data_IF_246600272473
#
_entry.id   IF_246600272473
#
_cell.length_a   1.000
_cell.length_b   1.000
_cell.length_c   1.000
_cell.angle_alpha   90.00
_cell.angle_beta   90.00
_cell.angle_gamma   90.00
#
_symmetry.space_group_name_H-M   'P 1'
#
loop_
_entity.id
_entity.type
_entity.pdbx_description
1 polymer ?
#
# COMPACT_ATOMS: atom_id res chain seq x y z
N UNK A 1 33.20 -20.58 24.07
CA UNK A 1 31.69 -20.40 23.21
C UNK A 1 31.91 -19.48 22.08
N UNK A 2 32.72 -18.44 22.33
CA UNK A 2 32.61 -17.08 21.05
C UNK A 2 33.49 -16.66 19.95
N UNK A 3 34.20 -18.08 19.84
CA UNK A 3 35.36 -18.36 18.56
C UNK A 3 34.59 -18.96 17.79
N UNK A 4 33.64 -19.94 17.69
CA UNK A 4 33.21 -21.14 16.99
C UNK A 4 32.31 -20.41 16.14
N UNK A 5 31.49 -19.31 16.95
CA UNK A 5 30.63 -19.05 15.56
C UNK A 5 30.97 -18.35 14.76
N UNK A 6 32.23 -17.26 14.56
CA UNK A 6 32.80 -16.60 13.56
C UNK A 6 33.74 -17.73 13.06
N UNK A 7 34.10 -18.83 13.21
CA UNK A 7 35.21 -19.36 12.02
C UNK A 7 33.59 -20.66 11.48
N UNK A 8 32.36 -20.96 11.98
CA UNK A 8 31.23 -21.67 10.90
C UNK A 8 30.77 -20.79 9.53
N UNK A 9 30.79 -19.44 9.87
CA UNK A 9 30.54 -19.03 8.71
C UNK A 9 31.44 -18.52 7.50
N UNK A 10 32.56 -18.97 7.91
CA UNK A 10 33.99 -18.47 7.39
C UNK A 10 34.29 -19.59 6.23
N UNK A 11 33.70 -20.61 6.52
CA UNK A 11 33.97 -22.26 5.23
C UNK A 11 32.73 -22.13 4.59
N UNK A 12 31.58 -21.37 4.46
CA UNK A 12 31.11 -21.05 3.34
C UNK A 12 31.65 -20.66 2.22
N UNK A 13 32.39 -20.08 2.14
CA UNK A 13 33.62 -19.19 0.74
C UNK A 13 33.94 -20.97 -0.11
N UNK A 14 33.75 -21.45 -0.18
CA UNK A 14 34.21 -22.87 -1.38
C UNK A 14 33.57 -22.30 -2.53
N UNK A 15 33.55 -21.82 -3.56
CA UNK A 15 33.27 -21.71 -5.25
C UNK A 15 32.93 -23.52 -5.68
N UNK A 16 31.85 -23.59 -5.35
CA UNK A 16 31.56 -24.69 -6.36
C UNK A 16 31.87 -25.10 -7.67
N UNK A 17 33.42 -25.79 -7.99
CA UNK A 17 33.20 -26.40 -9.06
C UNK A 17 32.16 -27.11 -9.70
N UNK A 18 31.46 -26.59 -10.50
CA UNK A 18 30.18 -27.71 -10.85
C UNK A 18 30.97 -28.58 -12.00
N UNK A 19 31.36 -29.91 -11.52
CA UNK A 19 31.24 -30.98 -12.11
C UNK A 19 30.25 -31.86 -12.18
N UNK A 20 30.11 -31.84 -13.56
CA UNK A 20 28.60 -32.82 -13.95
C UNK A 20 29.03 -34.73 -13.40
N UNK A 21 27.89 -34.59 -12.14
CA UNK A 21 27.63 -35.89 -11.71
C UNK A 21 27.74 -36.09 -10.36
N UNK A 22 28.19 -34.47 -9.60
CA UNK A 22 28.15 -34.34 -7.68
C UNK A 22 26.49 -34.67 -7.61
N UNK A 23 26.74 -35.21 -6.43
CA UNK A 23 24.78 -35.07 -5.57
C UNK A 23 25.01 -33.86 -4.74
N UNK A 24 24.14 -33.20 -4.77
CA UNK A 24 23.91 -32.26 -4.11
C UNK A 24 23.92 -32.24 -2.44
N UNK A 25 24.42 -33.37 -2.17
CA UNK A 25 24.65 -33.54 -0.33
C UNK A 25 25.81 -34.19 -0.83
N UNK A 26 26.96 -34.13 -1.28
CA UNK A 26 28.20 -34.62 -0.75
C UNK A 26 28.63 -35.57 -1.69
N UNK A 27 29.74 -35.77 -1.94
CA UNK A 27 30.52 -36.46 -3.26
C UNK A 27 30.67 -38.16 -2.90
N UNK A 28 30.88 -37.97 -1.56
CA UNK A 28 30.63 -39.70 -1.08
C UNK A 28 29.15 -39.96 -0.65
N UNK A 29 29.01 -41.63 -0.46
CA UNK A 29 27.66 -42.06 -0.02
C UNK A 29 27.52 -41.57 1.40
N UNK A 30 28.72 -41.60 2.67
CA UNK A 30 28.68 -41.04 3.76
C UNK A 30 28.39 -39.86 3.82
N UNK A 31 29.22 -38.89 2.71
CA UNK A 31 29.05 -37.25 2.96
C UNK A 31 27.38 -37.35 2.51
N UNK A 32 26.94 -37.33 1.56
CA UNK A 32 25.38 -37.71 1.31
C UNK A 32 24.22 -38.20 2.49
N UNK A 33 24.76 -38.88 3.11
CA UNK A 33 23.59 -40.15 4.16
C UNK A 33 23.62 -39.28 5.50
N UNK A 34 25.17 -38.10 6.11
CA UNK A 34 25.00 -37.77 7.02
C UNK A 34 24.53 -36.19 6.56
N UNK A 35 24.35 -35.88 5.15
CA UNK A 35 24.24 -34.33 4.97
C UNK A 35 22.38 -34.83 5.04
N UNK A 36 21.78 -35.61 4.65
CA UNK A 36 20.60 -36.06 4.38
C UNK A 36 19.64 -36.11 6.02
N UNK A 37 20.99 -36.85 6.77
CA UNK A 37 20.75 -37.50 8.15
C UNK A 37 20.11 -35.90 8.83
N UNK A 38 21.09 -35.26 8.76
CA UNK A 38 20.97 -34.19 9.59
C UNK A 38 20.02 -32.43 8.81
N UNK A 39 19.91 -32.68 7.71
CA UNK A 39 18.62 -31.99 7.25
C UNK A 39 17.22 -32.48 7.74
N UNK A 40 17.19 -34.08 7.47
CA UNK A 40 15.77 -34.27 8.19
C UNK A 40 15.68 -34.27 9.47
N UNK A 41 16.60 -34.26 10.52
CA UNK A 41 16.55 -34.16 11.75
C UNK A 41 16.05 -32.52 12.17
N UNK A 42 16.67 -31.44 11.91
CA UNK A 42 16.03 -30.00 12.17
C UNK A 42 14.90 -29.95 11.15
N UNK A 43 14.94 -30.56 10.26
CA UNK A 43 13.32 -30.38 9.92
C UNK A 43 11.93 -31.05 10.40
N UNK A 44 12.79 -32.61 10.85
CA UNK A 44 11.37 -32.70 12.33
C UNK A 44 11.53 -31.81 13.25
N UNK A 45 11.82 -31.14 14.03
CA UNK A 45 12.15 -30.43 15.01
C UNK A 45 10.89 -28.83 14.58
N UNK A 46 11.77 -28.74 13.22
CA UNK A 46 11.37 -27.28 12.74
C UNK A 46 9.51 -27.88 12.66
N UNK A 47 8.86 -28.76 11.80
CA UNK A 47 7.85 -28.68 11.90
C UNK A 47 6.68 -29.32 13.26
N UNK A 48 7.84 -29.72 14.15
CA UNK A 48 7.33 -29.66 15.43
C UNK A 48 7.10 -28.90 16.43
N UNK A 49 7.28 -27.45 15.67
CA UNK A 49 7.47 -26.35 16.20
C UNK A 49 8.60 -26.11 17.37
N UNK A 50 9.26 -27.12 17.64
CA UNK A 50 10.57 -26.74 18.76
C UNK A 50 11.68 -26.48 18.16
N UNK A 51 11.51 -24.73 18.18
CA UNK A 51 12.64 -24.12 17.00
C UNK A 51 13.88 -24.06 17.38
N UNK A 52 14.03 -23.86 19.03
CA UNK A 52 15.59 -23.81 19.90
C UNK A 52 16.06 -25.19 19.66
N UNK A 53 15.73 -26.31 19.33
CA UNK A 53 16.38 -27.65 19.20
C UNK A 53 16.72 -27.65 17.64
N UNK A 54 15.43 -26.95 16.80
CA UNK A 54 15.57 -27.07 15.20
C UNK A 54 16.63 -26.24 14.96
N UNK A 55 17.31 -25.37 15.43
CA UNK A 55 18.27 -24.16 15.32
C UNK A 55 19.73 -25.22 15.28
N UNK A 56 20.16 -25.99 16.62
CA UNK A 56 21.27 -26.30 16.94
C UNK A 56 21.13 -27.08 15.71
N UNK A 57 20.57 -28.41 15.50
CA UNK A 57 20.37 -29.12 14.28
C UNK A 57 20.82 -28.82 13.11
N UNK A 58 20.41 -27.56 12.44
CA UNK A 58 20.42 -26.83 11.78
C UNK A 58 21.50 -26.29 11.84
N UNK A 59 22.26 -25.86 12.66
CA UNK A 59 24.03 -25.63 13.20
C UNK A 59 24.34 -26.51 12.27
N UNK A 60 24.42 -28.44 13.21
CA UNK A 60 25.12 -29.12 12.45
C UNK A 60 25.39 -29.79 10.59
N UNK A 61 23.53 -29.70 10.32
CA UNK A 61 23.38 -29.30 8.81
C UNK A 61 24.12 -28.57 8.39
N UNK A 62 24.68 -27.66 8.94
CA UNK A 62 25.28 -26.64 7.90
C UNK A 62 26.64 -26.94 8.19
N UNK A 63 27.49 -27.70 9.28
CA UNK A 63 28.71 -28.26 9.15
C UNK A 63 29.01 -29.34 8.20
N UNK A 64 27.55 -30.49 8.12
CA UNK A 64 27.96 -31.47 6.95
C UNK A 64 27.66 -31.44 5.66
N UNK A 65 26.64 -30.53 5.08
CA UNK A 65 26.13 -30.34 3.78
C UNK A 65 27.17 -29.53 3.12
N UNK A 66 27.08 -29.81 2.19
CA UNK A 66 27.51 -28.42 0.95
C UNK A 66 26.27 -27.69 0.94
N UNK A 67 26.91 -25.94 0.90
CA UNK A 67 26.00 -25.31 0.37
C UNK A 67 25.20 -25.40 -0.30
N UNK A 68 25.35 -26.14 -1.78
CA UNK A 68 24.46 -26.18 -2.42
C UNK A 68 23.11 -26.65 -2.50
N UNK A 69 23.56 -27.88 -0.65
CA UNK A 69 22.30 -29.16 -0.53
C UNK A 69 20.97 -28.50 -0.78
N UNK A 70 20.73 -27.68 0.05
CA UNK A 70 18.67 -27.11 -0.23
C UNK A 70 18.74 -25.77 0.46
N UNK A 71 18.52 -24.85 -0.44
CA UNK A 71 17.90 -23.36 -0.71
C UNK A 71 17.32 -22.95 1.00
N UNK A 72 16.35 -24.33 1.74
CA UNK A 72 15.71 -23.87 2.85
C UNK A 72 17.02 -23.91 3.86
N UNK A 73 18.16 -24.45 4.00
CA UNK A 73 18.89 -24.19 4.86
C UNK A 73 19.22 -22.88 4.94
N UNK A 74 19.26 -21.60 3.79
CA UNK A 74 19.65 -20.38 4.09
C UNK A 74 17.76 -19.86 4.46
N UNK A 75 17.13 -20.01 4.05
CA UNK A 75 15.72 -19.46 4.80
C UNK A 75 15.06 -19.86 5.68
N UNK A 76 15.52 -20.72 6.41
CA UNK A 76 15.26 -21.65 7.89
C UNK A 76 16.42 -20.95 8.81
N UNK A 77 17.38 -21.23 8.75
CA UNK A 77 18.95 -20.11 9.10
C UNK A 77 18.45 -18.63 9.15
N UNK A 78 18.10 -18.00 8.21
CA UNK A 78 17.67 -16.40 8.70
C UNK A 78 16.09 -16.27 9.63
N UNK A 79 15.30 -17.45 9.73
CA UNK A 79 14.37 -17.45 10.62
C UNK A 79 15.07 -17.60 11.97
N UNK A 80 16.05 -18.94 12.09
CA UNK A 80 16.71 -19.48 13.24
C UNK A 80 17.45 -17.84 14.10
N UNK A 81 18.11 -17.28 13.23
CA UNK A 81 18.85 -16.57 13.16
C UNK A 81 18.20 -15.14 13.90
N UNK A 82 16.70 -14.87 13.24
CA UNK A 82 15.97 -13.96 13.77
C UNK A 82 15.69 -13.96 15.44
N UNK A 83 15.13 -15.28 15.40
CA UNK A 83 14.75 -15.68 16.71
C UNK A 83 15.77 -15.32 18.24
N UNK A 84 17.00 -15.99 17.72
CA UNK A 84 18.26 -15.52 18.44
C UNK A 84 18.48 -14.00 18.69
N UNK A 85 18.05 -13.53 17.71
CA UNK A 85 18.25 -12.08 17.79
C UNK A 85 17.55 -11.15 18.56
N UNK A 86 16.46 -11.95 18.97
CA UNK A 86 14.74 -11.55 19.81
C UNK A 86 15.31 -11.84 20.69
N UNK A 87 15.85 -13.29 21.08
CA UNK A 87 16.88 -13.69 22.39
C UNK A 87 17.83 -12.85 23.30
N UNK A 88 18.87 -12.04 22.11
CA UNK A 88 19.78 -11.12 22.44
C UNK A 88 19.42 -9.83 22.97
N UNK A 89 18.12 -9.46 22.05
CA UNK A 89 17.45 -8.11 22.40
C UNK A 89 16.82 -8.57 24.04
N UNK A 90 15.99 -9.72 24.17
CA UNK A 90 16.12 -9.25 25.89
C UNK A 90 16.63 -9.58 26.56
N UNK A 91 18.22 -9.83 26.19
CA UNK A 91 19.07 -9.98 27.62
C UNK A 91 20.16 -8.49 27.19
N UNK A 92 19.52 -7.36 26.60
CA UNK A 92 20.60 -6.34 26.49
C UNK A 92 21.85 -6.55 25.76
N UNK A 93 22.69 -7.76 25.04
CA UNK A 93 23.46 -8.06 24.30
C UNK A 93 23.64 -7.13 23.60
N UNK A 94 23.70 -6.53 22.98
CA UNK A 94 23.95 -5.72 21.71
C UNK A 94 25.13 -6.49 20.70
N UNK A 95 25.83 -6.44 21.53
CA UNK A 95 27.31 -7.27 20.39
C UNK A 95 26.39 -8.59 19.67
N UNK A 96 25.83 -8.86 20.86
CA UNK A 96 25.57 -10.40 19.87
C UNK A 96 24.37 -10.15 19.15
N UNK A 97 23.58 -9.06 19.41
CA UNK A 97 22.51 -8.31 17.89
C UNK A 97 23.25 -8.11 16.59
N UNK A 98 24.35 -7.78 17.12
CA UNK A 98 25.02 -6.83 15.92
C UNK A 98 25.84 -8.08 15.01
N UNK A 99 26.33 -9.26 15.73
CA UNK A 99 26.51 -10.32 15.05
C UNK A 99 25.86 -11.15 14.24
N UNK A 100 24.59 -11.45 14.99
CA UNK A 100 23.67 -11.91 14.50
C UNK A 100 22.95 -11.84 13.44
N UNK A 101 22.89 -10.37 13.47
CA UNK A 101 22.72 -9.16 12.43
C UNK A 101 23.21 -9.67 11.20
N UNK A 102 24.64 -9.60 11.12
CA UNK A 102 25.35 -9.30 10.12
C UNK A 102 25.50 -11.14 9.22
N UNK A 103 25.26 -11.82 10.26
CA UNK A 103 25.49 -13.49 10.06
C UNK A 103 23.92 -13.56 9.01
N UNK A 104 22.39 -13.32 9.17
CA UNK A 104 21.11 -13.11 8.43
C UNK A 104 21.97 -12.67 7.38
N UNK A 105 22.35 -11.37 7.09
CA UNK A 105 22.59 -10.48 5.88
C UNK A 105 23.78 -11.69 4.74
N UNK A 106 24.45 -12.31 5.42
CA UNK A 106 25.37 -12.96 4.87
C UNK A 106 24.73 -14.53 4.03
N UNK A 107 23.37 -14.79 4.93
CA UNK A 107 23.02 -16.01 4.83
C UNK A 107 21.89 -15.61 3.41
N UNK A 108 21.44 -14.24 3.47
CA UNK A 108 20.61 -13.43 2.02
C UNK A 108 21.59 -13.52 0.96
N UNK A 109 22.90 -12.52 1.24
CA UNK A 109 23.67 -12.84 0.15
C UNK A 109 23.83 -13.86 -1.04
N UNK A 110 24.42 -15.19 0.16
CA UNK A 110 24.64 -16.37 -0.26
C UNK A 110 23.61 -16.66 -1.16
N UNK A 111 22.09 -16.86 -0.63
CA UNK A 111 20.98 -17.41 -0.59
C UNK A 111 20.34 -17.11 -2.63
N UNK A 112 20.83 -15.29 -2.32
CA UNK A 112 20.64 -14.50 -3.65
C UNK A 112 21.81 -15.51 -4.82
N UNK A 113 22.82 -15.47 -4.45
CA UNK A 113 24.05 -15.98 -5.39
C UNK A 113 24.00 -17.43 -6.08
N UNK A 114 23.39 -18.67 -4.66
CA UNK A 114 23.50 -19.63 -4.89
C UNK A 114 22.13 -19.87 -5.80
N UNK A 115 20.70 -19.26 -5.17
CA UNK A 115 19.94 -19.85 -6.00
C UNK A 115 19.25 -18.62 -6.36
N UNK A 116 19.85 -18.38 -6.94
CA UNK A 116 19.01 -16.74 -8.47
C UNK A 116 17.42 -16.90 -8.74
N UNK A 117 17.28 -18.62 -9.00
CA UNK A 117 16.30 -18.92 -9.96
C UNK A 117 15.84 -20.38 -9.24
N UNK A 118 14.62 -20.53 -9.23
CA UNK A 118 14.34 -21.83 -9.36
C UNK A 118 13.13 -22.81 -9.84
N UNK A 119 12.78 -23.97 -10.27
CA UNK A 119 11.69 -23.88 -11.18
C UNK A 119 10.16 -23.47 -10.65
N UNK A 120 10.34 -23.03 -9.69
CA UNK A 120 8.93 -22.63 -8.87
C UNK A 120 8.74 -20.62 -9.21
N UNK A 121 10.07 -20.37 -9.47
CA UNK A 121 10.42 -18.64 -9.45
C UNK A 121 11.72 -18.26 -9.69
N UNK A 122 11.52 -18.47 -11.52
CA UNK A 122 12.94 -17.93 -12.40
C UNK A 122 13.30 -16.17 -11.79
N UNK A 123 12.98 -15.70 -11.07
CA UNK A 123 13.38 -14.54 -10.18
C UNK A 123 13.27 -14.54 -8.85
N UNK A 124 13.76 -15.56 -8.31
CA UNK A 124 13.55 -16.14 -7.34
C UNK A 124 14.88 -15.17 -6.19
N UNK A 125 15.89 -14.78 -6.87
CA UNK A 125 16.79 -13.33 -6.27
C UNK A 125 16.10 -12.13 -6.05
N UNK A 126 15.51 -12.24 -6.80
CA UNK A 126 14.59 -10.46 -6.78
C UNK A 126 13.45 -10.66 -5.16
N UNK A 127 12.73 -11.94 -5.88
CA UNK A 127 12.33 -12.49 -4.21
C UNK A 127 13.24 -12.66 -2.89
N UNK A 128 14.23 -12.58 -2.87
CA UNK A 128 14.74 -12.62 -1.59
C UNK A 128 15.56 -11.50 -1.02
N UNK A 129 15.49 -10.12 -2.27
CA UNK A 129 16.07 -9.02 -2.00
C UNK A 129 14.93 -8.09 -1.16
N UNK A 130 13.84 -8.41 -2.19
CA UNK A 130 12.70 -7.62 -1.44
C UNK A 130 12.12 -8.14 0.13
N UNK A 131 12.84 -9.35 0.78
CA UNK A 131 12.79 -10.00 2.20
C UNK A 131 14.08 -9.34 2.23
N UNK A 132 15.40 -9.37 2.34
CA UNK A 132 16.43 -8.83 2.40
C UNK A 132 16.30 -7.37 2.82
N UNK A 133 15.90 -6.74 2.38
CA UNK A 133 15.48 -5.12 2.00
C UNK A 133 13.82 -5.19 3.81
N UNK A 134 13.03 -5.97 3.83
CA UNK A 134 12.26 -6.05 4.36
C UNK A 134 12.73 -6.00 6.00
N UNK A 135 14.27 -7.16 6.28
CA UNK A 135 14.68 -7.21 6.90
C UNK A 135 15.58 -6.07 7.52
N UNK A 136 16.31 -5.53 6.52
CA UNK A 136 17.42 -4.60 6.80
C UNK A 136 16.52 -3.12 7.44
N UNK A 137 15.72 -3.00 7.04
CA UNK A 137 15.00 -1.79 7.68
C UNK A 137 13.93 -1.84 8.89
N UNK A 138 13.56 -3.12 9.40
CA UNK A 138 13.63 -3.50 10.75
C UNK A 138 14.58 -3.87 11.42
N UNK A 139 15.96 -3.95 10.96
CA UNK A 139 17.07 -3.83 12.15
C UNK A 139 17.81 -2.21 12.36
N UNK A 140 17.78 -1.53 10.60
CA UNK A 140 18.37 -0.20 10.27
C UNK A 140 17.33 0.61 10.26
N UNK A 141 16.73 1.27 11.66
CA UNK A 141 15.44 2.36 10.68
C UNK A 141 15.93 3.71 10.18
N UNK A 142 17.05 3.90 10.85
CA UNK A 142 17.97 5.17 10.37
C UNK A 142 18.61 5.37 9.10
N UNK A 143 18.50 3.80 8.64
CA UNK A 143 18.96 3.98 7.15
C UNK A 143 17.85 3.87 6.06
N UNK A 144 16.78 3.96 5.97
CA UNK A 144 15.36 4.06 5.50
C UNK A 144 16.52 4.05 3.13
N UNK A 145 17.21 4.56 3.02
CA UNK A 145 17.67 4.97 2.22
C UNK A 145 18.42 3.59 1.03
N UNK A 146 18.86 2.96 1.70
CA UNK A 146 19.43 1.20 1.70
C UNK A 146 18.18 0.50 0.76
N UNK A 147 17.49 0.45 2.08
CA UNK A 147 16.48 -0.24 2.28
C UNK A 147 15.53 -0.03 1.43
N UNK A 148 15.34 0.86 0.86
CA UNK A 148 14.48 2.05 -0.43
C UNK A 148 15.05 1.15 -2.01
N UNK A 149 16.14 1.53 -1.71
CA UNK A 149 16.84 0.84 -3.03
C UNK A 149 16.51 -0.64 -3.61
N UNK A 150 17.12 -1.38 -2.70
CA UNK A 150 16.64 -2.49 -2.52
C UNK A 150 15.42 -3.12 -2.81
N UNK A 151 14.25 -2.35 -2.01
CA UNK A 151 13.04 -2.83 -2.39
C UNK A 151 12.61 -2.53 -4.14
N UNK A 152 13.61 -1.12 -4.48
CA UNK A 152 12.74 -0.74 -5.73
C UNK A 152 13.65 -1.65 -6.51
N UNK A 153 14.70 -2.25 -7.19
CA UNK A 153 15.45 -3.24 -7.32
C UNK A 153 14.69 -4.70 -7.14
N UNK A 154 14.14 -5.17 -6.53
CA UNK A 154 13.16 -6.18 -5.91
C UNK A 154 11.87 -5.86 -7.11
N UNK A 155 11.10 -4.81 -7.01
CA UNK A 155 9.88 -4.15 -7.41
C UNK A 155 10.15 -3.91 -9.05
N UNK A 156 11.59 -3.58 -9.21
CA UNK A 156 11.16 -3.22 -10.71
C UNK A 156 11.41 -4.76 -11.68
N UNK A 157 12.09 -5.77 -10.87
CA UNK A 157 12.34 -7.48 -11.48
C UNK A 157 11.00 -7.67 -11.32
N UNK A 158 10.78 -7.97 -10.53
CA UNK A 158 8.75 -8.51 -9.97
C UNK A 158 8.05 -7.66 -10.79
N UNK A 159 7.69 -6.59 -10.57
CA UNK A 159 6.29 -6.06 -11.34
C UNK A 159 5.05 -6.67 -10.26
N UNK A 160 4.40 -6.66 -10.74
CA UNK A 160 3.11 -7.45 -10.06
C UNK A 160 3.16 -8.77 -9.34
N UNK A 161 4.18 -9.32 -9.46
CA UNK A 161 4.83 -10.71 -8.76
C UNK A 161 5.18 -10.22 -7.25
N UNK A 162 5.34 -9.03 -6.97
CA UNK A 162 5.67 -8.50 -5.49
C UNK A 162 4.92 -9.15 -5.11
N UNK A 163 5.44 -8.86 -3.79
CA UNK A 163 4.61 -8.95 -2.49
C UNK A 163 3.79 -7.78 -2.09
N UNK A 164 2.64 -8.07 -1.26
CA UNK A 164 2.26 -6.56 -0.64
C UNK A 164 2.87 -6.12 0.10
N UNK A 165 3.70 -7.07 1.42
CA UNK A 165 4.72 -6.38 2.07
C UNK A 165 5.28 -5.70 1.50
N UNK A 166 6.38 -5.92 0.26
CA UNK A 166 7.59 -5.50 -0.34
C UNK A 166 6.81 -4.15 -0.85
N UNK A 167 5.72 -4.02 -1.76
CA UNK A 167 4.93 -3.05 -2.38
C UNK A 167 4.84 -1.68 -1.09
N UNK A 168 4.32 -2.01 0.11
CA UNK A 168 3.76 -1.51 0.92
C UNK A 168 5.15 -0.71 1.85
N UNK A 169 6.21 -1.44 2.29
CA UNK A 169 7.49 -0.92 2.80
C UNK A 169 8.40 -0.21 1.92
N UNK A 170 8.20 -0.71 0.45
CA UNK A 170 8.81 0.11 -0.25
C UNK A 170 8.25 1.86 -0.25
N UNK A 171 6.70 1.89 -0.50
CA UNK A 171 6.33 3.30 -0.66
C UNK A 171 6.94 4.07 0.93
N UNK A 172 6.74 3.34 1.70
CA UNK A 172 6.89 3.84 3.38
C UNK A 172 8.37 4.48 3.13
N UNK A 173 9.42 3.44 2.85
CA UNK A 173 11.05 3.84 2.69
C UNK A 173 11.14 4.78 2.09
N UNK A 174 10.55 5.29 0.60
CA UNK A 174 10.47 6.14 0.21
C UNK A 174 9.85 7.63 0.98
N UNK A 175 9.05 7.74 1.75
CA UNK A 175 8.49 8.90 2.44
C UNK A 175 9.63 8.72 3.26
N UNK A 176 10.54 8.02 3.76
CA UNK A 176 11.60 8.47 4.61
C UNK A 176 12.36 8.79 4.66
N UNK A 177 13.18 8.17 3.40
CA UNK A 177 14.16 8.55 2.79
C UNK A 177 14.06 10.05 1.56
N UNK A 178 12.63 10.60 1.30
CA UNK A 178 12.44 11.90 0.72
C UNK A 178 12.78 12.96 2.33
N UNK A 179 12.15 12.47 3.15
CA UNK A 179 12.06 13.92 4.52
C UNK A 179 13.79 13.76 4.80
N UNK A 180 14.95 13.28 4.35
CA UNK A 180 16.44 13.29 4.86
C UNK A 180 16.89 13.77 3.48
N UNK A 181 16.39 14.69 2.74
CA UNK A 181 16.42 15.15 1.82
C UNK A 181 16.25 16.59 1.33
N UNK A 182 16.82 17.75 0.70
CA UNK A 182 16.06 18.59 0.83
C UNK A 182 16.23 19.40 -0.03
N UNK A 183 15.77 20.59 -0.05
CA UNK A 183 15.67 22.21 -1.33
C UNK A 183 15.03 20.74 -3.00
N UNK A 184 15.73 20.68 -4.19
CA UNK A 184 15.19 20.15 -5.30
C UNK A 184 15.44 18.86 -5.16
N UNK A 185 16.04 18.21 -4.96
CA UNK A 185 16.10 16.51 -4.43
C UNK A 185 14.71 16.27 -3.49
N UNK A 186 14.09 16.74 -2.63
CA UNK A 186 13.47 16.43 -1.75
C UNK A 186 11.86 16.67 -2.85
N UNK A 187 11.86 17.48 -3.81
CA UNK A 187 11.09 17.65 -5.00
C UNK A 187 10.92 16.62 -5.99
N UNK A 188 11.74 16.29 -6.20
CA UNK A 188 12.37 15.09 -7.26
C UNK A 188 11.72 14.23 -7.13
N UNK A 189 12.31 13.46 -5.85
CA UNK A 189 12.12 12.32 -4.87
C UNK A 189 9.95 12.25 -4.59
N UNK A 190 9.75 13.42 -4.28
CA UNK A 190 8.14 13.73 -4.50
C UNK A 190 7.74 13.49 -5.63
N UNK A 191 8.19 13.79 -7.34
CA UNK A 191 7.36 14.00 -8.03
C UNK A 191 7.49 11.97 -8.70
N UNK A 192 8.77 11.63 -8.11
CA UNK A 192 9.16 10.03 -8.44
C UNK A 192 8.06 9.25 -7.35
N UNK A 193 7.77 9.82 -5.93
CA UNK A 193 6.41 8.90 -5.45
C UNK A 193 5.59 9.29 -5.97
N UNK A 194 4.73 10.24 -6.50
CA UNK A 194 3.64 10.49 -6.91
C UNK A 194 3.30 9.77 -8.35
N UNK A 195 4.10 9.68 -9.15
CA UNK A 195 4.37 9.04 -10.17
C UNK A 195 4.10 7.50 -10.01
N UNK A 196 5.10 6.86 -8.98
CA UNK A 196 4.97 5.33 -8.68
C UNK A 196 3.88 4.76 -7.64
N UNK A 197 2.94 6.05 -7.42
CA UNK A 197 1.85 5.81 -6.67
C UNK A 197 0.99 5.23 -7.63
N UNK A 198 0.81 5.55 -8.82
CA UNK A 198 -0.31 4.98 -9.81
C UNK A 198 0.18 3.82 -9.96
N UNK A 199 1.66 3.32 -10.67
CA UNK A 199 2.18 2.11 -10.60
C UNK A 199 1.84 1.20 -9.20
N UNK A 200 2.34 1.31 -8.25
CA UNK A 200 2.07 0.60 -7.32
C UNK A 200 0.66 -0.20 -6.88
N UNK A 201 -0.41 1.01 -6.95
CA UNK A 201 -1.60 0.84 -6.67
C UNK A 201 -2.39 -0.03 -7.78
N UNK A 202 -1.70 -0.28 -9.46
CA UNK A 202 -2.30 -1.28 -10.31
C UNK A 202 -1.71 -2.25 -10.07
N UNK A 203 -0.46 -2.51 -9.40
CA UNK A 203 -0.21 -3.94 -9.05
C UNK A 203 -0.82 -4.50 -8.11
N UNK A 204 -0.75 -3.61 -7.08
CA UNK A 204 -2.27 -4.16 -6.00
C UNK A 204 -3.32 -4.50 -6.32
N UNK A 205 -4.37 -3.41 -6.99
CA UNK A 205 -5.28 -4.01 -7.56
C UNK A 205 -5.35 -5.13 -8.41
N UNK A 206 -4.53 -5.25 -9.37
CA UNK A 206 -4.40 -6.33 -10.06
C UNK A 206 -4.14 -7.81 -9.00
N UNK A 207 -3.63 -7.46 -8.12
CA UNK A 207 -3.05 -8.87 -7.59
C UNK A 207 -4.89 -8.84 -6.35
N UNK A 208 -5.52 -7.74 -5.74
CA UNK A 208 -6.43 -7.80 -5.08
C UNK A 208 -7.77 -9.10 -6.39
N UNK A 209 -7.47 -8.54 -7.27
CA UNK A 209 -8.84 -9.05 -8.47
C UNK A 209 -8.67 -10.60 -8.19
N UNK A 210 -7.04 -10.56 -8.63
CA UNK A 210 -6.84 -12.34 -8.80
C UNK A 210 -7.28 -12.90 -7.52
N UNK A 211 -6.66 -12.51 -6.42
CA UNK A 211 -6.86 -12.65 -5.11
C UNK A 211 -8.57 -13.34 -4.69
N UNK A 212 -9.48 -12.43 -5.23
CA UNK A 212 -10.93 -12.45 -4.95
C UNK A 212 -11.54 -13.68 -6.15
N UNK A 213 -11.04 -13.80 -7.01
CA UNK A 213 -11.25 -14.35 -8.50
C UNK A 213 -10.46 -15.91 -8.19
N UNK A 214 -9.65 -15.80 -7.09
CA UNK A 214 -8.89 -17.40 -7.12
C UNK A 214 -9.88 -17.99 -5.35
N UNK A 215 -10.77 -16.84 -4.79
CA UNK A 215 -11.16 -17.13 -3.58
C UNK A 215 -10.24 -17.01 -2.24
N UNK A 216 -9.34 -16.81 -2.40
CA UNK A 216 -7.99 -16.05 -1.62
C UNK A 216 -8.42 -15.16 -0.76
N UNK A 217 -8.60 -15.44 0.28
CA UNK A 217 -8.78 -14.04 0.98
C UNK A 217 -7.80 -13.38 1.99
N UNK A 218 -7.11 -14.93 2.62
CA UNK A 218 -6.32 -14.36 3.19
C UNK A 218 -5.28 -13.34 2.10
N UNK A 219 -4.91 -13.73 0.96
CA UNK A 219 -4.35 -12.51 0.17
C UNK A 219 -4.71 -11.25 -0.79
N UNK A 220 -5.96 -11.36 -0.92
CA UNK A 220 -6.91 -10.10 -1.08
C UNK A 220 -6.94 -9.21 0.51
N UNK A 221 -6.72 -9.59 1.48
CA UNK A 221 -7.03 -9.03 2.45
C UNK A 221 -5.38 -8.56 2.55
N UNK A 222 -4.38 -9.36 2.60
CA UNK A 222 -2.66 -8.46 2.48
C UNK A 222 -2.71 -7.30 1.26
N UNK A 223 -2.80 -7.59 0.06
CA UNK A 223 -2.88 -6.48 -0.38
C UNK A 223 -4.15 -5.04 -0.60
N UNK A 224 -4.87 -5.69 0.48
CA UNK A 224 -5.84 -4.60 0.64
C UNK A 224 -5.15 -3.32 2.13
N UNK A 225 -4.31 -4.19 2.99
CA UNK A 225 -3.74 -3.64 3.83
C UNK A 225 -2.54 -2.49 3.40
N UNK A 226 -1.96 -3.34 2.44
CA UNK A 226 -0.85 -2.87 1.72
C UNK A 226 -1.17 -1.60 0.60
N UNK A 227 -2.29 -1.62 0.37
CA UNK A 227 -2.95 -0.28 -0.71
C UNK A 227 -3.02 1.04 0.54
N UNK A 228 -3.77 0.44 1.47
CA UNK A 228 -4.41 1.30 2.67
C UNK A 228 -3.34 1.99 3.43
N UNK A 229 -2.09 1.48 3.53
CA UNK A 229 -0.64 2.24 3.74
C UNK A 229 -0.06 3.21 3.02
N UNK A 230 -0.35 2.54 1.79
CA UNK A 230 0.50 3.69 0.38
C UNK A 230 -0.29 4.61 0.56
N UNK A 231 -1.63 4.66 0.32
CA UNK A 231 -2.75 5.45 0.27
C UNK A 231 -2.78 6.73 1.49
N UNK A 232 -2.31 6.34 2.98
CA UNK A 232 -2.17 6.80 3.99
C UNK A 232 -1.04 7.74 4.04
N UNK A 233 -0.06 6.99 3.33
CA UNK A 233 1.78 7.88 3.02
C UNK A 233 1.52 9.03 1.96
N UNK A 234 0.32 8.81 0.79
CA UNK A 234 0.21 9.50 -0.56
C UNK A 234 -0.52 10.74 0.27
N UNK A 235 -1.67 10.54 0.82
CA UNK A 235 -2.80 11.93 1.05
C UNK A 235 -2.06 12.50 1.83
N UNK A 236 -0.57 11.95 3.01
CA UNK A 236 0.01 13.32 3.90
C UNK A 236 0.87 14.08 2.40
N UNK A 237 1.55 13.50 1.89
CA UNK A 237 2.41 14.18 0.71
C UNK A 237 1.98 14.93 -0.43
N UNK A 238 0.74 14.58 -1.16
CA UNK A 238 0.37 15.04 -2.11
C UNK A 238 -0.48 16.23 -1.79
N UNK A 239 0.25 17.17 -2.40
CA UNK A 239 -0.77 18.48 -2.71
C UNK A 239 -1.35 18.85 -4.15
N UNK A 240 -2.14 19.68 -4.21
CA UNK A 240 -2.89 19.62 -5.67
C UNK A 240 -1.65 20.48 -6.56
N UNK A 241 -0.74 21.17 -5.97
CA UNK A 241 0.22 22.10 -7.02
C UNK A 241 1.38 20.93 -7.19
N UNK A 242 1.38 20.19 -6.68
CA UNK A 242 2.59 19.03 -6.85
C UNK A 242 2.09 18.11 -7.40
N UNK A 243 0.60 17.24 -7.18
CA UNK A 243 0.34 16.17 -7.82
C UNK A 243 -0.29 16.45 -9.55
N UNK A 244 -1.21 17.72 -9.66
CA UNK A 244 -1.38 18.13 -10.97
C UNK A 244 -0.51 18.10 -12.10
N UNK A 245 0.51 18.43 -12.42
CA UNK A 245 1.57 18.32 -12.89
C UNK A 245 1.84 16.70 -13.31
N UNK A 246 2.16 15.88 -12.76
CA UNK A 246 2.33 14.67 -12.47
C UNK A 246 1.26 13.77 -13.30
N UNK A 247 0.17 14.03 -12.87
CA UNK A 247 -0.75 13.54 -13.07
C UNK A 247 -1.54 13.94 -14.49
N UNK A 248 -1.04 15.19 -15.43
CA UNK A 248 -1.12 15.75 -16.14
C UNK A 248 -0.69 15.30 -17.59
N UNK A 249 1.04 15.17 -17.11
CA UNK A 249 2.14 14.47 -18.47
C UNK A 249 1.81 12.96 -17.97
N UNK A 250 1.22 12.31 -17.07
CA UNK A 250 0.63 10.99 -17.00
C UNK A 250 -0.21 10.59 -18.13
N UNK A 251 -1.58 11.82 -18.17
CA UNK A 251 -2.81 11.47 -19.32
C UNK A 251 -2.59 11.70 -20.17
N UNK A 252 -1.71 12.96 -20.42
CA UNK A 252 -0.79 13.05 -21.88
C UNK A 252 -0.25 11.85 -22.29
N UNK A 253 0.87 11.10 -21.73
CA UNK A 253 1.41 9.89 -22.16
C UNK A 253 0.87 8.95 -22.42
N UNK A 254 -0.70 8.55 -21.94
CA UNK A 254 -1.88 7.29 -22.06
C UNK A 254 -2.92 8.01 -22.22
N UNK A 255 -3.26 8.98 -22.96
CA UNK A 255 -4.83 9.91 -23.18
C UNK A 255 -5.84 8.55 -23.36
N UNK A 256 -5.60 7.16 -23.78
CA UNK A 256 -6.85 6.46 -24.59
C UNK A 256 -7.04 5.41 -22.79
N UNK A 257 -5.95 5.70 -21.89
CA UNK A 257 -6.22 4.66 -20.74
C UNK A 257 -7.44 5.24 -20.09
N UNK A 258 -8.91 4.99 -19.96
CA UNK A 258 -9.96 4.78 -19.06
C UNK A 258 -9.38 4.71 -17.45
N UNK A 259 -8.79 3.62 -17.34
CA UNK A 259 -8.74 3.17 -16.01
C UNK A 259 -7.74 4.67 -15.52
N UNK A 260 -6.82 4.50 -16.49
CA UNK A 260 -6.06 5.73 -15.32
C UNK A 260 -6.80 6.96 -15.24
N UNK A 261 -7.91 7.46 -16.02
CA UNK A 261 -8.64 8.30 -16.04
C UNK A 261 -9.26 8.14 -14.90
N UNK A 262 -9.96 7.61 -14.72
CA UNK A 262 -11.02 7.40 -13.51
C UNK A 262 -10.34 7.35 -12.26
N UNK A 263 -9.03 6.65 -11.95
CA UNK A 263 -8.10 6.95 -11.07
C UNK A 263 -7.96 8.19 -10.45
N UNK A 264 -7.27 8.92 -11.61
CA UNK A 264 -6.75 10.57 -11.40
C UNK A 264 -8.37 11.41 -10.72
N UNK A 265 -9.05 11.05 -11.47
CA UNK A 265 -10.08 11.73 -11.02
C UNK A 265 -10.58 11.40 -9.66
N UNK A 266 -10.80 10.09 -9.13
CA UNK A 266 -10.76 9.87 -7.65
C UNK A 266 -9.75 10.31 -6.81
N UNK A 267 -8.23 10.56 -7.36
CA UNK A 267 -7.24 11.14 -6.33
C UNK A 267 -7.59 12.78 -6.42
N UNK A 268 -7.93 12.93 -7.21
CA UNK A 268 -8.21 14.87 -7.17
C UNK A 268 -9.25 14.84 -6.45
N UNK A 269 -10.44 14.24 -6.72
CA UNK A 269 -12.16 14.27 -5.57
C UNK A 269 -11.45 14.07 -4.09
N UNK A 270 -11.05 13.52 -4.03
CA UNK A 270 -9.98 12.89 -2.55
C UNK A 270 -9.38 13.96 -2.00
N UNK A 271 -8.51 14.74 -2.68
CA UNK A 271 -7.73 16.01 -2.30
C UNK A 271 -8.50 16.73 -2.42
N UNK A 272 -9.47 17.06 -2.68
CA UNK A 272 -10.18 18.28 -3.21
C UNK A 272 -9.74 19.17 -4.06
N UNK A 273 -9.30 18.44 -5.22
CA UNK A 273 -7.75 19.07 -6.32
C UNK A 273 -8.72 19.15 -7.08
N UNK A 274 -10.34 20.03 -7.56
CA UNK A 274 -10.72 20.38 -8.53
C UNK A 274 -10.83 21.79 -9.34
N UNK A 275 -9.94 23.02 -8.52
CA UNK A 275 -9.32 24.10 -9.28
C UNK A 275 -8.13 24.20 -9.82
N UNK A 276 -8.24 23.18 -11.43
CA UNK A 276 -7.05 22.89 -12.34
C UNK A 276 -7.65 22.50 -13.78
N UNK A 277 -6.71 22.45 -14.63
CA UNK A 277 -7.34 22.26 -16.15
C UNK A 277 -7.51 21.12 -16.68
N UNK A 278 -7.14 20.25 -14.90
CA UNK A 278 -7.28 18.96 -15.52
C UNK A 278 -8.18 17.91 -15.43
N UNK A 279 -9.02 18.45 -14.04
CA UNK A 279 -10.10 18.07 -13.87
C UNK A 279 -11.56 17.74 -14.72
N UNK A 280 -11.86 18.90 -15.22
CA UNK A 280 -13.20 18.74 -15.62
C UNK A 280 -12.70 18.47 -17.08
N UNK A 281 -11.89 18.05 -18.35
CA UNK A 281 -11.66 16.96 -19.53
C UNK A 281 -11.84 15.67 -18.87
N UNK A 282 -11.26 15.47 -17.72
CA UNK A 282 -10.97 13.77 -17.23
C UNK A 282 -11.96 13.23 -16.63
N UNK A 283 -12.83 14.58 -16.08
CA UNK A 283 -14.24 14.01 -15.80
C UNK A 283 -15.52 13.89 -17.06
N UNK A 284 -15.23 14.50 -17.62
CA UNK A 284 -16.39 14.41 -19.03
C UNK A 284 -15.98 13.05 -19.18
N UNK A 285 -14.82 12.94 -19.74
CA UNK A 285 -14.10 11.41 -20.55
C UNK A 285 -14.50 10.79 -19.50
N UNK A 286 -14.21 10.44 -18.64
CA UNK A 286 -14.93 9.25 -17.70
C UNK A 286 -16.56 9.28 -17.66
N UNK A 287 -16.85 10.38 -17.50
CA UNK A 287 -18.50 10.12 -17.47
C UNK A 287 -19.30 9.70 -19.00
N UNK A 288 -18.62 10.63 -19.93
CA UNK A 288 -19.20 10.03 -21.47
C UNK A 288 -19.36 8.53 -21.70
N UNK A 289 -18.11 7.87 -21.09
CA UNK A 289 -18.13 6.15 -21.04
C UNK A 289 -18.67 5.50 -20.29
N UNK A 290 -18.54 6.08 -18.75
CA UNK A 290 -19.05 5.47 -18.41
C UNK A 290 -19.33 6.45 -16.61
N UNK A 291 -20.61 6.54 -16.58
CA UNK A 291 -20.97 7.27 -16.37
C UNK A 291 -20.68 7.05 -14.45
N UNK A 292 -19.82 7.45 -13.72
CA UNK A 292 -20.11 6.95 -12.53
C UNK A 292 -20.09 8.09 -11.41
N UNK A 293 -20.14 7.76 -9.81
CA UNK A 293 -20.53 8.53 -8.74
C UNK A 293 -18.98 9.73 -9.02
N UNK A 294 -17.81 9.46 -9.09
CA UNK A 294 -16.82 10.66 -9.15
C UNK A 294 -17.28 11.01 -10.07
N UNK A 295 -17.27 11.02 -11.34
CA UNK A 295 -16.93 11.81 -12.82
C UNK A 295 -18.61 12.65 -12.49
N UNK A 296 -19.67 12.27 -11.85
CA UNK A 296 -20.90 12.84 -12.07
C UNK A 296 -20.39 14.14 -10.99
N UNK A 297 -20.12 13.91 -9.70
CA UNK A 297 -19.51 14.73 -8.81
C UNK A 297 -18.64 15.69 -9.31
N UNK A 298 -17.76 15.15 -10.14
CA UNK A 298 -17.18 16.11 -10.91
C UNK A 298 -17.48 17.28 -11.42
N UNK A 299 -18.49 17.33 -12.25
CA UNK A 299 -18.86 17.93 -13.54
C UNK A 299 -19.90 18.73 -12.38
N UNK A 300 -20.67 18.18 -11.93
CA UNK A 300 -21.65 18.99 -10.67
C UNK A 300 -20.71 20.18 -9.85
N UNK A 301 -19.82 19.63 -9.29
CA UNK A 301 -18.60 20.66 -8.95
C UNK A 301 -18.09 21.79 -9.67
N UNK A 302 -17.80 21.34 -11.01
CA UNK A 302 -17.91 22.29 -11.99
C UNK A 302 -18.55 23.61 -12.64
N UNK A 303 -19.77 22.73 -12.39
CA UNK A 303 -21.20 23.36 -13.12
C UNK A 303 -21.27 24.62 -11.49
N UNK A 304 -21.21 23.71 -10.60
CA UNK A 304 -21.13 24.93 -8.99
C UNK A 304 -20.26 26.09 -8.92
N UNK A 305 -19.48 26.01 -9.76
CA UNK A 305 -18.47 26.91 -9.90
C UNK A 305 -18.77 28.18 -10.95
N UNK A 306 -18.95 27.75 -11.79
CA UNK A 306 -20.17 29.14 -13.00
C UNK A 306 -20.89 29.14 -13.07
N UNK A 307 -21.69 28.71 -11.67
CA UNK A 307 -23.20 29.15 -11.28
C UNK A 307 -24.36 28.18 -11.67
N UNK A 308 -24.03 27.52 -12.72
CA UNK A 308 -25.10 26.65 -13.14
C UNK A 308 -25.82 25.63 -12.02
N UNK A 309 -26.13 26.04 -11.42
CA UNK A 309 -26.43 25.22 -10.56
C UNK A 309 -27.75 24.20 -10.52
N UNK A 310 -28.79 25.02 -11.66
CA UNK A 310 -29.49 23.95 -11.72
C UNK A 310 -28.70 22.44 -12.60
N UNK A 311 -27.97 22.46 -13.34
CA UNK A 311 -26.94 21.60 -13.92
C UNK A 311 -26.34 21.21 -12.96
N UNK A 312 -25.56 21.94 -11.81
CA UNK A 312 -25.14 21.26 -10.99
C UNK A 312 -25.74 20.25 -9.92
N UNK A 313 -26.91 21.12 -9.44
CA UNK A 313 -27.99 19.82 -9.04
C UNK A 313 -28.21 18.43 -9.37
N UNK A 314 -28.51 18.54 -11.06
CA UNK A 314 -28.81 17.38 -11.81
C UNK A 314 -27.76 16.52 -11.57
N UNK A 315 -26.33 16.47 -11.83
CA UNK A 315 -24.88 16.06 -11.69
C UNK A 315 -24.99 15.32 -10.21
N UNK A 316 -24.86 16.91 -9.47
CA UNK A 316 -24.65 16.00 -7.98
C UNK A 316 -25.72 14.93 -7.72
N UNK A 317 -27.02 15.12 -7.23
CA UNK A 317 -28.23 14.42 -7.68
C UNK A 317 -27.98 12.77 -8.26
N UNK A 318 -27.34 12.80 -9.48
CA UNK A 318 -26.84 11.73 -10.51
C UNK A 318 -25.37 10.73 -9.38
N UNK A 319 -24.81 11.81 -8.59
CA UNK A 319 -23.76 11.24 -8.22
C UNK A 319 -24.14 10.21 -6.89
N UNK A 320 -25.04 10.82 -6.00
CA UNK A 320 -25.85 10.64 -4.94
C UNK A 320 -26.56 8.95 -5.22
N UNK A 321 -27.11 8.86 -7.09
CA UNK A 321 -27.54 7.62 -6.95
C UNK A 321 -26.79 6.51 -7.10
N UNK A 322 -25.67 6.83 -8.11
CA UNK A 322 -24.87 6.20 -8.76
C UNK A 322 -23.50 5.12 -7.71
N UNK A 323 -23.42 6.38 -5.97
CA UNK A 323 -22.86 5.94 -5.12
C UNK A 323 -23.25 5.03 -4.23
N UNK A 324 -23.81 3.61 -4.72
CA UNK A 324 -24.18 2.25 -4.35
C UNK A 324 -23.63 1.91 -2.85
N UNK A 325 -23.39 2.78 -1.64
CA UNK A 325 -22.66 2.89 -0.50
C UNK A 325 -21.16 2.84 -0.60
N UNK A 326 -21.05 3.74 -1.46
CA UNK A 326 -19.49 4.41 -1.59
C UNK A 326 -19.20 4.79 -0.01
N UNK A 327 -18.03 5.73 0.00
CA UNK A 327 -17.37 6.41 1.17
C UNK A 327 -17.52 7.29 1.13
N UNK A 328 -17.82 7.95 -0.03
CA UNK A 328 -18.14 9.59 -0.21
C UNK A 328 -19.85 9.64 -0.18
N UNK A 329 -21.09 9.05 0.36
CA UNK A 329 -22.05 9.83 0.38
C UNK A 329 -22.31 10.68 0.98
N UNK A 330 -21.45 10.71 2.52
CA UNK A 330 -21.56 12.09 3.04
C UNK A 330 -21.90 12.93 2.48
N UNK A 331 -20.42 13.34 1.73
CA UNK A 331 -20.20 14.45 0.98
C UNK A 331 -21.20 14.81 -0.03
N UNK A 332 -21.51 13.74 -0.70
CA UNK A 332 -22.38 13.95 -1.92
C UNK A 332 -23.57 14.47 -1.51
N UNK A 333 -24.46 13.86 -0.21
CA UNK A 333 -25.49 14.53 0.26
C UNK A 333 -25.63 16.03 0.74
N UNK A 334 -24.69 16.55 1.31
CA UNK A 334 -24.23 17.42 1.47
C UNK A 334 -24.08 18.82 0.50
N UNK A 335 -22.88 17.83 -0.22
CA UNK A 335 -22.88 19.25 -1.53
C UNK A 335 -24.25 19.32 -2.57
N UNK A 336 -25.31 18.09 -2.32
CA UNK A 336 -26.29 18.24 -3.33
C UNK A 336 -27.33 18.64 -2.37
N UNK A 337 -27.37 18.75 -1.02
CA UNK A 337 -28.18 19.98 -0.05
C UNK A 337 -28.09 21.10 -0.21
N UNK A 338 -27.05 21.50 0.26
CA UNK A 338 -26.20 23.08 -0.58
C UNK A 338 -26.64 23.61 -1.11
N UNK A 339 -26.10 22.58 -2.52
CA UNK A 339 -27.12 23.39 -4.01
C UNK A 339 -28.40 23.35 -4.04
N UNK A 340 -29.16 22.23 -3.34
CA UNK A 340 -30.71 22.38 -3.40
C UNK A 340 -31.35 23.74 -2.53
N UNK A 341 -30.45 23.91 -1.43
CA UNK A 341 -31.06 24.86 -0.94
C UNK A 341 -30.27 26.42 -1.60
N UNK A 342 -29.32 26.40 -1.76
CA UNK A 342 -29.03 27.89 -2.78
C UNK A 342 -30.10 28.06 -3.81
N UNK A 343 -30.77 27.02 -4.43
CA UNK A 343 -31.92 26.36 -5.25
C UNK A 343 -33.58 26.95 -4.62
N UNK A 344 -33.41 26.95 -3.76
CA UNK A 344 -35.06 27.23 -2.88
C UNK A 344 -35.63 26.09 -2.71
N UNK A 345 -35.07 25.06 -3.07
CA UNK A 345 -35.70 23.33 -2.87
C UNK A 345 -35.33 23.41 -1.42
N UNK A 346 -35.97 23.86 -0.39
CA UNK A 346 -35.98 23.87 0.88
C UNK A 346 -36.25 22.48 1.46
N UNK A 347 -37.08 21.57 1.07
CA UNK A 347 -37.64 20.08 1.41
C UNK A 347 -36.80 19.32 0.68
N UNK A 348 -36.13 19.44 -0.37
CA UNK A 348 -35.05 18.36 -0.76
C UNK A 348 -33.55 18.83 -0.08
N UNK A 349 -33.21 20.13 0.02
CA UNK A 349 -32.04 20.00 0.82
C UNK A 349 -32.77 19.30 2.31
N UNK A 350 -33.42 19.83 3.49
CA UNK A 350 -34.18 19.03 4.87
C UNK A 350 -34.11 17.54 4.39
N UNK A 351 -34.58 16.75 2.86
CA UNK A 351 -34.11 15.43 2.85
C UNK A 351 -33.15 14.91 3.06
N UNK A 352 -31.77 15.73 2.01
CA UNK A 352 -30.26 15.55 2.15
C UNK A 352 -29.66 15.45 3.66
N UNK A 353 -30.25 16.64 4.10
CA UNK A 353 -29.23 16.65 5.40
C UNK A 353 -30.04 15.61 6.32
N UNK A 354 -31.06 15.44 6.06
CA UNK A 354 -31.28 14.03 7.14
C UNK A 354 -30.29 12.65 6.94
N UNK A 355 -30.79 12.46 5.86
CA UNK A 355 -29.67 11.41 5.19
C UNK A 355 -28.52 11.31 5.47
N UNK A 356 -27.38 12.53 5.23
CA UNK A 356 -26.43 12.77 6.28
C UNK A 356 -26.76 12.32 7.94
N UNK A 357 -27.73 12.91 8.43
CA UNK A 357 -27.27 11.94 9.96
C UNK A 357 -27.97 10.91 10.23
N UNK A 358 -28.79 10.35 9.26
CA UNK A 358 -28.55 9.12 9.30
C UNK A 358 -27.39 8.09 9.19
N UNK A 359 -26.27 8.82 8.65
CA UNK A 359 -24.91 8.21 8.30
C UNK A 359 -24.39 8.71 9.60
N UNK A 360 -24.23 10.04 9.95
CA UNK A 360 -23.09 10.52 10.63
C UNK A 360 -24.16 11.30 11.59
N UNK A 361 -24.85 10.52 12.66
CA UNK A 361 -25.52 11.68 13.65
C UNK A 361 -25.27 12.88 14.51
N UNK A 362 -23.23 12.91 14.36
CA UNK A 362 -22.99 14.23 14.76
C UNK A 362 -22.87 15.04 13.84
N UNK A 363 -23.29 14.95 12.57
CA UNK A 363 -22.85 15.86 11.54
C UNK A 363 -23.30 17.38 11.57
N UNK A 364 -22.12 18.00 11.85
CA UNK A 364 -22.67 19.66 12.02
C UNK A 364 -23.20 20.46 10.86
N UNK A 365 -22.56 20.15 9.78
CA UNK A 365 -22.73 20.71 8.35
C UNK A 365 -24.08 20.38 8.21
N UNK A 366 -24.63 18.60 8.40
CA UNK A 366 -26.18 18.48 8.26
C UNK A 366 -27.25 18.97 8.81
N UNK A 367 -26.77 19.81 10.44
CA UNK A 367 -27.39 20.43 11.11
C UNK A 367 -27.54 21.97 10.72
N UNK A 368 -26.80 22.46 9.96
CA UNK A 368 -26.63 23.64 9.95
C UNK A 368 -27.62 23.64 8.23
N UNK A 369 -27.14 22.86 7.62
CA UNK A 369 -28.25 23.04 6.33
C UNK A 369 -29.77 22.74 6.68
N UNK A 370 -29.79 21.93 7.88
CA UNK A 370 -31.36 21.97 7.73
C UNK A 370 -32.10 23.21 8.43
N UNK A 371 -31.26 23.75 9.50
CA UNK A 371 -31.27 25.05 9.88
C UNK A 371 -31.56 26.12 8.93
N UNK A 372 -30.52 26.35 7.82
CA UNK A 372 -30.45 27.11 5.94
C UNK A 372 -31.64 27.43 5.74
N UNK A 373 -32.32 25.60 5.52
CA UNK A 373 -33.45 25.69 4.85
C UNK A 373 -35.11 25.48 5.30
N UNK A 374 -34.78 25.66 6.93
CA UNK A 374 -35.87 26.27 7.64
C UNK A 374 -35.94 28.11 7.67
N UNK A 375 -34.78 28.48 7.90
CA UNK A 375 -34.91 29.83 7.41
C UNK A 375 -35.46 30.13 6.18
N UNK A 376 -35.01 29.29 5.07
CA UNK A 376 -35.20 29.89 3.44
C UNK A 376 -36.78 29.68 3.27
N UNK A 377 -37.12 28.91 3.98
CA UNK A 377 -38.70 28.44 4.33
C UNK A 377 -39.63 29.75 4.87
N UNK A 378 -38.64 30.30 5.09
CA UNK A 378 -39.66 31.46 6.49
C UNK A 378 -40.42 31.95 5.19
N UNK A 379 -39.85 32.81 4.51
CA UNK A 379 -40.62 33.91 3.76
C UNK A 379 -41.92 32.76 2.87
N UNK A 380 -42.05 31.89 2.88
CA UNK A 380 -43.16 31.28 2.60
C UNK A 380 -44.03 31.06 3.77
N UNK A 381 -44.21 31.31 4.81
CA UNK A 381 -45.09 31.38 5.71
C UNK A 381 -46.18 32.35 5.65
N UNK A 382 -47.32 31.69 5.13
CA UNK A 382 -48.48 32.69 4.83
C UNK A 382 -48.95 33.22 5.85
N UNK A 383 -48.70 33.51 7.23
CA UNK A 383 -49.09 33.76 8.28
C UNK A 383 -49.24 35.15 8.88
N UNK A 384 -48.00 35.87 8.24
CA UNK A 384 -47.88 37.01 8.10
C UNK A 384 -46.42 37.23 8.99
N UNK A 385 -46.09 38.67 10.09
CA UNK A 385 -44.70 38.52 10.66
C UNK A 385 -44.94 37.85 11.54
N UNK A 386 -45.42 36.84 11.52
CA UNK A 386 -45.20 35.96 13.54
C UNK A 386 -45.11 34.71 12.57
N UNK A 387 -45.30 34.07 11.85
CA UNK A 387 -44.69 32.89 11.35
C UNK A 387 -43.59 32.59 10.52
N UNK A 388 -43.21 33.69 9.61
CA UNK A 388 -41.79 34.12 9.51
C UNK A 388 -40.73 33.86 10.73
N UNK A 389 -41.23 34.97 11.64
CA UNK A 389 -40.39 34.85 13.00
C UNK A 389 -40.33 33.18 13.34
N UNK A 390 -41.27 32.75 13.72
CA UNK A 390 -41.06 31.23 14.40
C UNK A 390 -40.77 30.66 13.17
N UNK A 391 -40.73 30.48 12.37
CA UNK A 391 -39.88 29.78 11.33
C UNK A 391 -38.01 29.86 11.51
N UNK A 392 -37.75 31.21 11.84
CA UNK A 392 -36.09 31.69 12.04
C UNK A 392 -35.99 30.89 13.85
N UNK A 393 -36.81 31.51 14.47
CA UNK A 393 -36.61 30.75 15.86
C UNK A 393 -36.10 29.32 15.84
N UNK A 394 -36.96 28.70 15.01
CA UNK A 394 -36.94 26.99 15.05
C UNK A 394 -35.32 26.59 13.86
N UNK A 395 -34.90 27.66 12.93
CA UNK A 395 -33.93 27.49 12.56
C UNK A 395 -32.21 27.82 13.41
N UNK A 396 -32.49 28.02 14.63
CA UNK A 396 -31.57 28.21 15.41
C UNK A 396 -31.37 27.01 16.60
#
# INVERSE_FOLDING_TARGET
>A
MKKELIFMIALLIAIPQLTLGQSRYGDTEEQQLLCKEALSVYVSYKKQKNYDEAYIQWLKACDVCPTTAREGLYSDGIRFLKNEVKKATSLEDSARVASLTDSIFLLYDQRMELYPATTKRPNNRCFILGYKASDFYKFNRDDPTTANAWFKESIDCLKEETSAAVLSQYYVTSFYAMKVLEGDSAKEKLGEMLTEYLVLTDYIDSNIANAVAAENTKTATGFQKAKKNIDEVFIAIAQCEDMVPVLSAKIASDSSNMDLKQKVLRLLNQKDCSDNDLYLPVAEAVHYQEPSHPSAFAIGTEQSKVENFTEALRYMEQAVELCAGCTEMETYLLKTGKIASFLGKTAAARSYAQKVLDINSESADALMLIGDAIAGAASKCNDGALGSRLAYLRAC
#
